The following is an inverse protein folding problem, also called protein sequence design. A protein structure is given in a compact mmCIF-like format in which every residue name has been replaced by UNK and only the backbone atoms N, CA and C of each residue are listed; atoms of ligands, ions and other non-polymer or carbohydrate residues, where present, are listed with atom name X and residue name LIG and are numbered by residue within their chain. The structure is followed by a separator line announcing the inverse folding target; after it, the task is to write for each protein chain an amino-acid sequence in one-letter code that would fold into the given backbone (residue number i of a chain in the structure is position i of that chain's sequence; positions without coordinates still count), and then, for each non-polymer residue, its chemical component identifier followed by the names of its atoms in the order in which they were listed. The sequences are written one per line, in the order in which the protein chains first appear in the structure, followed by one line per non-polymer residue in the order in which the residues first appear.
data_IF_626359133962
#
_entry.id   IF_626359133962
#
_cell.length_a   1.000
_cell.length_b   1.000
_cell.length_c   1.000
_cell.angle_alpha   90.00
_cell.angle_beta   90.00
_cell.angle_gamma   90.00
#
_symmetry.space_group_name_H-M   'P 1'
#
loop_
_entity.id
_entity.type
_entity.pdbx_description
1 polymer ?
#
# COMPACT_ATOMS: atom_id res chain seq x y z
N UNK A 1 7.55 64.53 -5.99
CA UNK A 1 6.72 63.61 -6.97
C UNK A 1 6.77 62.37 -5.97
N UNK A 2 5.82 61.52 -5.35
CA UNK A 2 5.62 60.46 -5.25
C UNK A 2 5.34 59.49 -6.40
N UNK A 3 6.29 58.53 -6.53
CA UNK A 3 6.33 57.37 -7.62
C UNK A 3 5.17 56.32 -7.12
N UNK A 4 3.99 56.75 -7.34
CA UNK A 4 3.10 55.37 -7.72
C UNK A 4 3.43 53.81 -8.25
N UNK A 5 3.99 53.17 -6.88
CA UNK A 5 4.29 51.63 -7.78
C UNK A 5 3.47 51.19 -8.61
N UNK A 6 3.59 50.84 -9.45
CA UNK A 6 2.74 50.21 -11.13
C UNK A 6 2.67 48.75 -10.93
N UNK A 7 3.37 48.15 -9.93
CA UNK A 7 2.98 45.91 -10.28
C UNK A 7 2.04 45.41 -10.10
N UNK A 8 1.03 45.32 -10.82
CA UNK A 8 0.02 44.48 -10.89
C UNK A 8 0.22 42.96 -10.09
N UNK A 9 -0.71 42.82 -8.70
CA UNK A 9 -0.68 41.53 -7.99
C UNK A 9 -1.41 40.99 -8.53
N UNK A 10 -0.96 39.56 -9.58
CA UNK A 10 -1.39 38.38 -10.23
C UNK A 10 -1.09 37.16 -8.77
N UNK A 11 -3.00 37.34 -8.17
CA UNK A 11 -3.23 36.11 -7.28
C UNK A 11 -3.49 35.01 -8.35
N UNK A 12 -2.51 33.70 -8.07
CA UNK A 12 -2.27 32.48 -8.88
C UNK A 12 -3.62 32.00 -8.29
N UNK A 13 -4.41 31.18 -8.62
CA UNK A 13 -5.85 30.43 -8.34
C UNK A 13 -5.43 29.77 -7.36
N UNK A 14 -6.03 29.34 -6.30
CA UNK A 14 -5.17 28.42 -5.37
C UNK A 14 -5.80 27.21 -6.12
N UNK A 15 -5.04 26.13 -5.70
CA UNK A 15 -5.28 24.60 -5.99
C UNK A 15 -6.85 24.36 -5.89
N UNK A 16 -8.05 23.76 -6.36
CA UNK A 16 -9.05 23.66 -6.07
C UNK A 16 -8.19 22.31 -5.15
N UNK A 17 -9.12 22.03 -4.20
CA UNK A 17 -8.92 20.99 -3.15
C UNK A 17 -9.55 19.89 -3.67
N UNK A 18 -8.80 18.95 -5.01
CA UNK A 18 -9.00 18.07 -5.41
C UNK A 18 -9.35 16.80 -4.42
N UNK A 19 -10.66 16.30 -4.30
CA UNK A 19 -10.60 15.39 -2.99
C UNK A 19 -9.33 14.60 -2.94
N UNK A 20 -8.71 14.60 -1.84
CA UNK A 20 -7.59 13.92 -1.34
C UNK A 20 -8.04 12.33 -1.37
N UNK A 21 -8.47 11.75 -2.50
CA UNK A 21 -8.93 10.17 -1.87
C UNK A 21 -8.08 9.92 -0.53
N UNK A 22 -8.62 9.32 0.55
CA UNK A 22 -7.97 9.03 2.02
C UNK A 22 -7.72 7.72 1.57
N UNK A 23 -5.97 6.89 0.87
CA UNK A 23 -5.45 6.09 0.95
C UNK A 23 -5.48 5.63 2.21
N UNK A 24 -6.85 5.58 3.13
CA UNK A 24 -6.31 4.84 4.29
C UNK A 24 -6.73 3.25 4.01
N UNK A 25 -6.07 2.57 4.51
CA UNK A 25 -6.91 0.90 4.31
C UNK A 25 -8.42 0.78 5.20
N UNK A 26 -9.25 0.29 4.78
CA UNK A 26 -10.62 0.28 4.92
C UNK A 26 -10.26 -0.72 5.68
N UNK A 27 -10.52 -1.35 7.20
CA UNK A 27 -10.32 -1.88 8.58
C UNK A 27 -11.77 -2.93 8.00
N UNK A 28 -12.77 -2.31 7.54
CA UNK A 28 -14.35 -2.88 7.37
C UNK A 28 -14.11 -4.31 6.19
N UNK A 29 -13.18 -4.27 5.74
CA UNK A 29 -12.70 -4.67 4.13
C UNK A 29 -11.88 -5.70 4.81
N UNK A 30 -12.20 -6.03 6.32
CA UNK A 30 -11.39 -7.08 6.77
C UNK A 30 -9.87 -6.53 6.90
N UNK A 31 -9.62 -7.48 7.69
CA UNK A 31 -7.78 -7.06 8.11
C UNK A 31 -7.26 -8.72 8.17
N UNK A 32 -6.26 -8.88 8.09
CA UNK A 32 -5.16 -10.14 8.09
C UNK A 32 -4.45 -10.28 9.68
N UNK A 33 -5.55 -11.60 10.67
CA UNK A 33 -4.80 -11.99 12.09
C UNK A 33 -3.16 -12.58 11.02
N UNK A 34 -2.19 -11.82 11.17
CA UNK A 34 -0.84 -12.11 11.15
C UNK A 34 0.21 -12.51 12.93
N UNK A 35 0.86 -13.39 12.88
CA UNK A 35 1.65 -13.16 14.00
C UNK A 35 2.95 -12.50 13.96
N UNK A 36 2.84 -11.73 15.01
CA UNK A 36 4.27 -10.80 15.40
C UNK A 36 5.23 -11.48 15.14
N UNK A 37 5.60 -12.65 15.79
CA UNK A 37 7.37 -13.15 14.97
C UNK A 37 7.30 -12.82 13.57
N UNK A 38 6.18 -13.52 12.73
CA UNK A 38 6.03 -13.21 10.88
C UNK A 38 6.62 -11.66 10.51
N UNK A 39 5.74 -10.94 11.06
CA UNK A 39 6.03 -9.00 11.06
C UNK A 39 6.91 -9.04 11.40
N UNK A 40 8.15 -9.30 12.40
CA UNK A 40 9.29 -8.74 12.72
C UNK A 40 10.31 -9.33 12.08
N UNK A 41 10.10 -10.54 11.53
CA UNK A 41 11.52 -10.87 10.74
C UNK A 41 10.92 -10.47 9.11
N UNK A 42 9.58 -10.04 8.59
CA UNK A 42 10.06 -9.00 7.45
C UNK A 42 10.56 -7.67 7.31
N UNK A 43 10.35 -7.26 9.25
CA UNK A 43 10.94 -6.57 9.03
C UNK A 43 12.80 -6.19 8.95
N UNK A 44 13.47 -7.08 9.07
CA UNK A 44 15.18 -7.62 9.28
C UNK A 44 15.24 -8.29 7.55
N UNK A 45 14.46 -9.23 7.13
CA UNK A 45 14.63 -9.89 5.90
C UNK A 45 14.93 -8.48 5.04
N UNK A 46 16.11 -9.21 4.04
CA UNK A 46 16.00 -8.71 2.40
C UNK A 46 15.39 -9.61 1.71
N UNK A 47 14.15 -8.96 0.88
CA UNK A 47 13.79 -9.51 0.19
C UNK A 47 13.71 -8.79 -1.22
N UNK A 48 13.85 -9.20 -2.72
CA UNK A 48 13.50 -8.59 -3.85
C UNK A 48 11.95 -8.44 -4.17
N UNK A 49 11.58 -7.55 -4.33
CA UNK A 49 10.11 -7.22 -5.02
C UNK A 49 9.80 -8.32 -5.01
N UNK A 50 9.41 -9.42 -5.90
CA UNK A 50 9.16 -10.78 -6.50
C UNK A 50 9.27 -11.49 -5.40
N UNK A 51 10.17 -11.77 -4.40
CA UNK A 51 10.06 -12.15 -3.24
C UNK A 51 9.11 -11.99 -1.73
N UNK A 52 8.96 -10.94 -1.82
CA UNK A 52 8.46 -9.95 -1.07
C UNK A 52 6.65 -10.29 -1.52
N UNK A 53 6.17 -10.10 -2.92
CA UNK A 53 5.25 -10.72 -3.84
C UNK A 53 4.54 -11.80 -3.12
N UNK A 54 5.38 -12.82 -3.88
CA UNK A 54 5.15 -14.34 -3.41
C UNK A 54 4.88 -14.80 -1.72
N UNK A 55 6.11 -14.11 -0.68
CA UNK A 55 5.75 -14.21 0.57
C UNK A 55 4.10 -13.43 1.02
N UNK A 56 3.86 -12.33 0.69
CA UNK A 56 2.52 -11.79 0.93
C UNK A 56 1.54 -12.52 0.05
N UNK A 57 1.57 -13.29 -1.10
CA UNK A 57 0.67 -13.82 -1.18
C UNK A 57 0.30 -15.44 -0.37
N UNK A 58 1.44 -16.14 -0.08
CA UNK A 58 1.73 -17.21 0.64
C UNK A 58 0.27 -16.82 1.81
N UNK A 59 1.13 -15.94 2.94
CA UNK A 59 0.39 -15.07 3.69
C UNK A 59 -1.14 -15.26 3.48
N UNK A 60 -1.18 -14.08 2.53
CA UNK A 60 -3.08 -13.98 2.26
C UNK A 60 -3.78 -15.53 2.12
N UNK A 61 -2.56 -16.50 1.15
CA UNK A 61 -3.70 -17.57 1.06
C UNK A 61 -3.79 -19.09 2.19
N UNK A 62 -2.62 -18.59 3.31
CA UNK A 62 -2.94 -19.40 4.72
C UNK A 62 -3.71 -18.33 5.71
N UNK A 63 -2.87 -17.25 6.28
CA UNK A 63 -3.02 -17.01 7.80
C UNK A 63 -4.68 -15.54 7.22
N UNK A 64 -4.66 -15.39 5.89
CA UNK A 64 -5.92 -14.83 5.54
C UNK A 64 -7.19 -15.55 5.47
N UNK A 65 -7.09 -16.98 5.19
CA UNK A 65 -8.27 -18.07 5.54
C UNK A 65 -8.43 -18.90 6.77
N UNK A 66 -7.72 -18.34 8.13
CA UNK A 66 -7.42 -18.34 9.01
C UNK A 66 -6.55 -20.08 9.32
N UNK A 67 -5.74 -20.38 8.27
CA UNK A 67 -4.99 -21.91 8.01
C UNK A 67 -3.66 -21.83 8.40
N UNK A 68 -3.53 -22.92 9.17
CA UNK A 68 -1.70 -23.16 9.90
C UNK A 68 -1.16 -23.81 8.60
N UNK A 69 -1.82 -23.67 7.60
CA UNK A 69 -1.35 -24.53 6.63
C UNK A 69 -1.86 -24.62 5.15
N UNK A 70 -1.43 -24.54 3.90
CA UNK A 70 -2.44 -24.83 2.60
C UNK A 70 -1.56 -25.34 1.69
N UNK A 71 -2.57 -26.35 0.81
CA UNK A 71 -1.55 -26.74 -0.98
C UNK A 71 -2.15 -25.61 -1.90
N UNK A 72 -1.09 -24.69 -2.12
CA UNK A 72 -0.80 -23.87 -2.75
C UNK A 72 -0.10 -24.31 -4.38
N UNK A 73 -0.95 -24.15 -5.61
CA UNK A 73 -0.82 -24.57 -6.81
C UNK A 73 0.12 -23.20 -7.03
N UNK A 74 1.39 -23.32 -7.94
CA UNK A 74 1.84 -22.12 -8.60
C UNK A 74 1.56 -21.17 -9.41
N UNK A 75 0.29 -21.89 -10.05
CA UNK A 75 -0.80 -20.82 -11.14
C UNK A 75 -1.18 -19.99 -10.48
N UNK A 76 -1.85 -20.61 -8.93
CA UNK A 76 -2.78 -19.76 -7.75
C UNK A 76 -1.55 -18.24 -7.51
N UNK A 77 -0.06 -18.84 -7.22
CA UNK A 77 0.64 -18.06 -6.86
C UNK A 77 0.54 -16.67 -8.03
N UNK A 78 0.68 -17.27 -9.33
CA UNK A 78 1.36 -16.80 -10.24
C UNK A 78 -0.03 -15.53 -10.66
N UNK A 79 -1.24 -15.89 -10.18
CA UNK A 79 -2.66 -15.51 -10.74
C UNK A 79 -2.60 -14.44 -9.60
N UNK A 80 -1.94 -14.57 -8.12
CA UNK A 80 -2.19 -13.32 -6.89
C UNK A 80 -1.77 -12.09 -7.64
N UNK A 81 -0.58 -12.79 -7.75
CA UNK A 81 1.60 -11.79 -7.79
C UNK A 81 1.52 -11.14 -9.41
N UNK A 82 0.51 -11.58 -9.93
CA UNK A 82 0.63 -11.06 -11.36
C UNK A 82 1.81 -10.87 -12.04
N UNK A 83 2.31 -12.35 -11.67
CA UNK A 83 4.06 -12.77 -12.47
C UNK A 83 3.65 -13.90 -13.64
#
# INVERSE_FOLDING_TARGET
MSMSNTAEIYKFPAPIPTQQECRMADLENGYLRLANQIQDALCIVELSGREFRVLNAIIRLTYGWSKKSDRIANSLIADKTTL
#
